data_IF_939023007566
#
_entry.id   IF_939023007566
#
_cell.length_a   1.000
_cell.length_b   1.000
_cell.length_c   1.000
_cell.angle_alpha   90.00
_cell.angle_beta   90.00
_cell.angle_gamma   90.00
#
_symmetry.space_group_name_H-M   'P 1'
#
loop_
_entity.id
_entity.type
_entity.pdbx_description
1 polymer ?
#
# COMPACT_ATOMS: atom_id res chain seq x y z
N UNK A 1 -0.84 21.17 21.83
CA UNK A 1 -0.64 20.03 21.00
C UNK A 1 -1.99 19.19 21.32
N UNK A 2 -2.44 19.06 19.77
CA UNK A 2 -3.43 18.02 20.05
C UNK A 2 -3.39 17.04 19.63
N UNK A 3 -3.48 15.82 20.54
CA UNK A 3 -3.45 14.81 20.43
C UNK A 3 -4.23 14.27 19.14
N UNK A 4 -4.33 13.37 18.13
CA UNK A 4 -4.83 12.71 17.25
C UNK A 4 -5.49 11.40 18.03
N UNK A 5 -6.42 11.22 18.30
CA UNK A 5 -6.84 10.21 19.50
C UNK A 5 -7.67 9.66 18.19
N UNK A 6 -7.42 8.93 17.72
CA UNK A 6 -8.19 7.83 16.88
C UNK A 6 -9.29 7.14 17.24
N UNK A 7 -10.63 7.85 17.40
CA UNK A 7 -11.85 7.20 18.05
C UNK A 7 -12.51 6.15 17.49
N UNK A 8 -12.02 5.23 17.93
CA UNK A 8 -13.15 3.66 17.64
C UNK A 8 -14.60 4.15 17.79
N UNK A 9 -15.20 3.95 16.58
CA UNK A 9 -16.51 4.52 16.11
C UNK A 9 -17.44 3.06 16.39
N UNK A 10 -17.22 2.25 17.65
CA UNK A 10 -17.86 1.17 17.71
C UNK A 10 -18.78 1.44 18.60
N UNK A 11 -19.79 2.17 18.60
CA UNK A 11 -21.04 2.27 19.37
C UNK A 11 -22.42 1.88 18.45
N UNK A 12 -22.68 1.05 18.86
CA UNK A 12 -24.00 0.59 18.21
C UNK A 12 -24.93 1.68 18.40
N UNK A 13 -25.67 1.66 17.25
CA UNK A 13 -26.71 2.23 16.75
C UNK A 13 -27.77 1.30 16.65
N UNK A 14 -28.27 1.65 17.47
CA UNK A 14 -30.07 1.20 17.79
C UNK A 14 -30.82 1.64 16.89
N UNK A 15 -31.85 0.73 16.08
CA UNK A 15 -32.51 1.08 15.24
C UNK A 15 -33.45 2.30 15.65
N UNK A 16 -33.85 2.48 14.35
CA UNK A 16 -35.29 3.59 14.20
C UNK A 16 -35.27 2.94 12.31
N UNK A 17 -36.93 2.44 12.40
CA UNK A 17 -37.44 2.45 11.27
C UNK A 17 -38.01 3.51 10.93
N UNK A 18 -37.60 4.21 9.88
CA UNK A 18 -38.67 5.05 9.06
C UNK A 18 -39.24 4.65 7.48
N UNK A 19 -40.13 4.33 7.63
CA UNK A 19 -41.29 3.61 6.54
C UNK A 19 -41.54 5.49 5.42
N UNK A 20 -40.91 5.47 4.39
CA UNK A 20 -41.52 6.50 3.40
C UNK A 20 -41.39 6.05 2.12
N UNK A 21 -43.05 5.74 1.31
CA UNK A 21 -43.53 5.41 0.09
C UNK A 21 -43.22 6.66 -0.68
N UNK A 22 -42.88 6.89 -1.65
CA UNK A 22 -42.85 7.79 -3.43
C UNK A 22 -42.46 7.22 -4.29
N UNK A 23 -43.60 6.94 -5.79
CA UNK A 23 -43.66 6.21 -6.50
C UNK A 23 -43.54 7.10 -7.64
N UNK A 24 -42.92 6.77 -9.09
CA UNK A 24 -43.23 6.87 -10.49
C UNK A 24 -42.78 8.46 -10.78
N UNK A 25 -42.42 8.46 -12.47
CA UNK A 25 -43.21 7.73 -13.09
C UNK A 25 -42.01 7.74 -14.46
N UNK A 26 -42.19 6.85 -15.46
CA UNK A 26 -41.86 6.98 -16.77
C UNK A 26 -41.24 8.45 -17.88
N UNK A 27 -40.80 7.88 -18.88
CA UNK A 27 -40.67 8.64 -19.93
C UNK A 27 -39.67 8.02 -21.30
N UNK A 28 -40.33 7.39 -21.97
CA UNK A 28 -39.48 6.97 -23.51
C UNK A 28 -39.89 7.96 -24.26
N UNK A 29 -38.60 7.94 -24.60
CA UNK A 29 -38.60 8.43 -26.60
C UNK A 29 -37.31 7.93 -27.46
N UNK A 30 -37.76 6.84 -28.38
CA UNK A 30 -36.98 6.69 -29.31
C UNK A 30 -37.13 7.45 -30.33
N UNK A 31 -35.86 7.70 -31.59
CA UNK A 31 -36.31 8.22 -33.09
C UNK A 31 -35.37 7.96 -33.45
N UNK A 32 -35.93 6.98 -34.86
CA UNK A 32 -34.62 6.60 -35.90
C UNK A 32 -34.89 7.78 -36.77
N UNK A 33 -33.37 7.50 -37.76
CA UNK A 33 -33.84 7.89 -38.96
C UNK A 33 -31.82 8.17 -39.15
N UNK A 34 -32.05 7.13 -40.60
CA UNK A 34 -32.05 6.48 -41.70
C UNK A 34 -31.68 7.89 -43.02
N UNK A 35 -30.69 7.88 -43.79
CA UNK A 35 -30.37 7.62 -45.32
C UNK A 35 -29.20 7.29 -45.93
N UNK A 36 -29.06 6.29 -46.42
CA UNK A 36 -28.58 5.58 -47.48
C UNK A 36 -27.99 6.86 -48.82
N UNK A 37 -27.21 6.35 -49.79
CA UNK A 37 -27.04 6.58 -51.39
C UNK A 37 -25.31 7.17 -51.04
N UNK A 38 -24.70 6.84 -52.49
CA UNK A 38 -25.12 5.96 -53.28
C UNK A 38 -23.69 5.81 -54.30
N UNK A 39 -23.58 4.52 -55.06
CA UNK A 39 -22.02 4.28 -55.60
C UNK A 39 -22.74 5.40 -56.54
N UNK A 40 -20.66 5.17 -57.24
CA UNK A 40 -20.37 5.75 -58.90
C UNK A 40 -19.19 4.88 -58.66
N UNK A 41 -19.48 4.29 -60.06
CA UNK A 41 -18.50 2.97 -60.83
C UNK A 41 -17.65 4.00 -61.98
N UNK A 42 -16.63 4.00 -62.13
CA UNK A 42 -16.04 4.09 -63.46
C UNK A 42 -14.48 3.51 -63.58
N UNK A 43 -14.40 2.35 -64.26
CA UNK A 43 -13.36 1.91 -65.07
C UNK A 43 -13.61 1.99 -66.54
N UNK A 44 -12.48 1.88 -67.28
CA UNK A 44 -10.90 1.84 -67.50
C UNK A 44 -10.42 2.73 -68.33
N UNK A 45 -8.77 3.00 -68.23
CA UNK A 45 -8.02 2.86 -69.59
C UNK A 45 -7.01 2.79 -69.41
N UNK A 46 -6.44 1.56 -70.29
CA UNK A 46 -5.07 0.71 -70.07
C UNK A 46 -3.99 1.99 -70.94
N UNK A 47 -2.58 2.05 -70.24
CA UNK A 47 -1.47 2.46 -71.02
C UNK A 47 -0.30 1.94 -71.01
N UNK A 48 0.72 0.88 -71.73
CA UNK A 48 1.34 0.12 -71.22
C UNK A 48 3.07 1.05 -71.21
N UNK A 49 4.14 1.17 -70.88
CA UNK A 49 5.18 1.73 -70.97
C UNK A 49 6.49 0.97 -69.57
N UNK A 50 7.87 0.57 -69.89
CA UNK A 50 7.89 -0.42 -69.86
C UNK A 50 9.17 -0.23 -68.75
N UNK A 51 9.36 -1.49 -68.02
CA UNK A 51 10.68 -2.02 -67.05
C UNK A 51 11.17 -1.11 -66.07
N UNK A 52 11.00 -1.32 -64.94
CA UNK A 52 11.60 -0.70 -63.85
C UNK A 52 11.48 -1.79 -62.83
N UNK A 53 13.32 -1.95 -62.97
CA UNK A 53 13.97 -3.03 -61.84
C UNK A 53 13.32 -3.18 -60.29
N UNK A 54 13.00 -4.88 -60.57
CA UNK A 54 12.19 -5.32 -59.48
C UNK A 54 13.56 -5.26 -58.12
N UNK A 55 13.46 -3.99 -57.10
CA UNK A 55 13.66 -4.38 -55.74
C UNK A 55 13.09 -5.15 -54.77
N UNK A 56 14.44 -6.18 -54.08
CA UNK A 56 13.85 -7.10 -53.92
C UNK A 56 13.09 -6.68 -52.42
N UNK A 57 11.35 -7.22 -52.10
CA UNK A 57 11.26 -7.11 -51.31
C UNK A 57 11.62 -8.01 -50.07
N UNK A 58 12.03 -6.76 -49.22
CA UNK A 58 12.52 -7.43 -47.93
C UNK A 58 11.31 -8.16 -46.70
N UNK A 59 11.64 -8.84 -46.73
CA UNK A 59 10.33 -9.86 -45.71
C UNK A 59 10.92 -9.34 -44.77
N UNK A 60 9.88 -9.14 -43.95
CA UNK A 60 9.77 -9.00 -42.01
C UNK A 60 10.37 -10.34 -41.57
N UNK A 61 11.66 -9.69 -41.60
CA UNK A 61 12.84 -11.21 -40.38
C UNK A 61 11.22 -11.30 -39.32
N UNK A 62 11.34 -12.62 -38.46
CA UNK A 62 10.26 -13.01 -37.55
C UNK A 62 10.81 -11.82 -36.33
N UNK A 63 9.99 -11.43 -35.79
CA UNK A 63 9.54 -10.49 -34.61
C UNK A 63 10.91 -10.92 -33.52
N UNK A 64 11.62 -10.40 -33.38
CA UNK A 64 12.21 -10.46 -32.08
C UNK A 64 11.56 -10.63 -30.91
N UNK A 65 11.76 -12.02 -30.37
CA UNK A 65 11.01 -11.72 -28.83
C UNK A 65 11.76 -9.97 -27.75
N UNK A 66 10.56 -9.82 -27.31
CA UNK A 66 11.15 -8.35 -25.84
C UNK A 66 11.98 -9.22 -25.79
N UNK A 67 13.10 -8.25 -25.34
CA UNK A 67 14.15 -8.71 -23.84
C UNK A 67 13.40 -8.59 -22.98
N UNK A 68 13.93 -9.16 -21.80
CA UNK A 68 13.89 -9.49 -20.27
C UNK A 68 12.93 -8.50 -19.80
N UNK A 69 13.89 -7.43 -19.72
CA UNK A 69 12.95 -6.08 -19.18
C UNK A 69 11.96 -5.31 -19.75
N UNK A 70 11.81 -5.80 -21.57
CA UNK A 70 10.80 -5.45 -22.08
C UNK A 70 9.60 -6.10 -21.72
N UNK A 71 9.68 -7.61 -21.58
CA UNK A 71 8.87 -8.68 -21.02
C UNK A 71 8.34 -8.21 -19.88
N UNK A 72 9.29 -8.01 -18.78
CA UNK A 72 8.90 -7.61 -17.24
C UNK A 72 7.85 -6.23 -17.38
N UNK A 73 8.26 -5.35 -18.18
CA UNK A 73 7.76 -4.17 -18.07
C UNK A 73 5.99 -4.02 -18.78
N UNK A 74 5.90 -5.31 -19.82
CA UNK A 74 4.69 -5.59 -20.64
C UNK A 74 3.91 -6.41 -19.87
N UNK A 75 4.17 -7.26 -18.83
CA UNK A 75 3.94 -7.48 -17.80
C UNK A 75 3.22 -6.83 -16.74
N UNK A 76 3.93 -6.05 -16.04
CA UNK A 76 3.59 -4.98 -14.86
C UNK A 76 2.80 -3.55 -15.39
N UNK A 77 2.27 -3.58 -16.52
CA UNK A 77 1.38 -3.00 -17.48
C UNK A 77 -0.18 -3.39 -17.48
N UNK A 78 0.21 -5.09 -18.11
CA UNK A 78 -1.13 -5.74 -17.97
C UNK A 78 -1.15 -6.19 -16.71
N UNK A 79 -0.68 -5.82 -15.54
CA UNK A 79 -1.41 -5.59 -14.12
C UNK A 79 -1.82 -5.15 -13.59
N UNK A 80 -1.22 -3.63 -14.08
CA UNK A 80 -1.93 -2.11 -13.34
C UNK A 80 -2.79 -2.13 -14.12
N UNK A 81 -3.50 -2.89 -15.58
CA UNK A 81 -4.68 -2.50 -16.27
C UNK A 81 -5.64 -3.59 -16.07
N UNK A 82 -5.60 -4.66 -15.42
CA UNK A 82 -6.57 -5.15 -14.44
C UNK A 82 -6.58 -5.09 -13.20
N UNK A 83 -5.50 -4.06 -12.38
CA UNK A 83 -5.88 -3.63 -11.22
C UNK A 83 -6.44 -2.45 -11.50
N UNK A 84 -6.73 -1.85 -12.63
CA UNK A 84 -7.41 -0.38 -12.84
C UNK A 84 -6.88 0.79 -12.22
N UNK A 85 -5.25 0.35 -11.96
CA UNK A 85 -4.23 1.72 -12.09
C UNK A 85 -4.51 2.35 -13.33
N UNK A 86 -4.15 3.70 -12.80
CA UNK A 86 -4.23 4.53 -13.99
C UNK A 86 -2.88 4.18 -14.61
N UNK A 87 -1.54 4.47 -13.57
CA UNK A 87 -0.32 4.12 -14.22
C UNK A 87 0.40 3.25 -14.05
N UNK A 88 1.16 2.53 -14.70
CA UNK A 88 1.83 1.64 -13.93
C UNK A 88 2.75 2.18 -12.73
N UNK A 89 2.95 1.41 -11.80
CA UNK A 89 3.91 1.90 -10.65
C UNK A 89 5.54 1.83 -10.97
N UNK A 90 5.92 3.01 -10.47
CA UNK A 90 7.61 3.12 -11.15
C UNK A 90 8.31 1.69 -9.94
N UNK A 91 9.45 1.39 -10.76
CA UNK A 91 10.14 0.56 -9.80
C UNK A 91 11.49 1.40 -8.80
N UNK A 92 11.56 0.92 -7.75
CA UNK A 92 12.31 1.94 -6.68
C UNK A 92 13.81 1.35 -7.46
N UNK A 93 14.52 2.19 -7.03
CA UNK A 93 15.47 2.53 -6.86
C UNK A 93 16.77 1.17 -6.12
N UNK A 94 17.63 1.00 -6.45
CA UNK A 94 18.69 -0.03 -5.77
C UNK A 94 18.28 0.45 -4.19
N UNK A 95 18.07 -0.09 -3.19
CA UNK A 95 18.38 -0.18 -1.90
C UNK A 95 19.94 0.78 -1.61
N UNK A 96 19.93 1.32 -0.48
CA UNK A 96 21.42 2.46 -0.36
C UNK A 96 22.65 1.35 0.12
N UNK A 97 23.24 1.38 -0.63
CA UNK A 97 24.78 0.90 0.32
C UNK A 97 25.03 0.88 1.40
N UNK A 98 24.35 2.13 2.41
CA UNK A 98 25.04 2.15 3.41
C UNK A 98 23.62 3.10 4.12
N UNK A 99 23.27 2.19 5.12
CA UNK A 99 21.83 2.62 6.06
C UNK A 99 21.85 3.89 6.08
N UNK A 100 20.99 4.42 6.08
CA UNK A 100 20.68 6.23 6.10
C UNK A 100 20.76 5.74 7.99
N UNK A 101 21.40 7.10 9.16
CA UNK A 101 21.23 7.19 10.34
C UNK A 101 19.55 8.06 9.91
N UNK A 102 19.14 7.30 11.50
CA UNK A 102 17.55 7.32 11.19
C UNK A 102 17.23 8.54 12.16
N UNK A 103 16.87 9.58 11.86
CA UNK A 103 16.49 11.19 12.61
C UNK A 103 15.10 11.11 12.89
N UNK A 104 14.62 11.72 13.61
CA UNK A 104 12.95 12.58 13.94
C UNK A 104 13.08 13.37 13.31
N UNK A 105 11.87 13.44 12.31
CA UNK A 105 11.56 15.01 11.44
C UNK A 105 11.29 15.49 12.67
N UNK A 106 11.50 16.87 12.16
CA UNK A 106 10.53 18.14 13.49
C UNK A 106 9.30 18.16 13.16
N UNK A 107 8.24 18.30 13.92
CA UNK A 107 6.55 17.54 14.15
C UNK A 107 6.17 16.44 14.63
N UNK A 108 5.18 16.06 14.95
CA UNK A 108 4.32 15.16 14.77
C UNK A 108 4.45 14.18 15.87
N UNK A 109 3.86 14.09 17.74
CA UNK A 109 4.45 13.30 18.36
C UNK A 109 5.57 12.56 18.32
N UNK A 110 6.56 13.04 17.81
CA UNK A 110 7.65 12.48 17.76
C UNK A 110 8.63 12.81 18.81
N UNK A 111 9.12 12.79 20.07
CA UNK A 111 9.74 13.19 21.22
C UNK A 111 10.88 13.82 20.10
N UNK A 112 11.41 14.84 20.38
CA UNK A 112 12.49 15.70 20.08
C UNK A 112 13.75 15.30 21.09
N UNK A 113 13.31 15.07 22.26
CA UNK A 113 14.26 14.19 22.80
C UNK A 113 14.68 12.41 22.71
N UNK A 114 15.92 12.70 21.82
CA UNK A 114 16.04 11.32 21.18
C UNK A 114 17.05 10.62 22.60
N UNK A 115 16.37 9.83 23.23
CA UNK A 115 17.43 8.59 23.81
C UNK A 115 17.88 7.60 23.02
N UNK A 116 18.94 7.96 23.26
CA UNK A 116 20.24 7.06 22.29
C UNK A 116 20.27 4.98 22.62
N UNK A 117 19.74 4.84 23.48
CA UNK A 117 19.39 3.74 24.53
C UNK A 117 18.31 3.22 23.87
N UNK A 118 17.13 4.17 23.70
CA UNK A 118 15.88 3.59 22.97
C UNK A 118 15.71 3.23 21.51
N UNK A 119 14.91 2.47 21.31
CA UNK A 119 14.56 2.41 19.61
C UNK A 119 14.15 4.00 19.29
N UNK A 120 14.87 4.27 18.34
CA UNK A 120 14.18 5.33 17.48
C UNK A 120 12.49 5.72 17.00
N UNK A 121 11.97 6.74 17.63
CA UNK A 121 10.75 6.54 16.79
C UNK A 121 10.73 7.67 15.79
N UNK A 122 10.39 7.21 14.31
CA UNK A 122 9.95 8.45 13.37
C UNK A 122 8.67 8.00 12.21
N UNK A 123 8.80 8.85 11.33
CA UNK A 123 7.74 8.78 10.33
C UNK A 123 8.51 9.00 8.67
N UNK A 124 9.96 9.30 8.93
CA UNK A 124 10.16 9.27 7.47
C UNK A 124 11.84 9.00 7.70
N UNK A 125 11.93 8.10 6.96
CA UNK A 125 13.92 7.63 6.04
C UNK A 125 14.38 8.69 5.88
N UNK A 126 15.29 9.25 6.25
CA UNK A 126 16.31 10.53 5.81
C UNK A 126 16.95 9.35 4.19
N UNK A 127 16.67 9.84 3.15
CA UNK A 127 16.98 9.69 1.77
C UNK A 127 16.71 10.55 0.38
N UNK A 128 17.70 10.62 -0.34
CA UNK A 128 17.17 11.66 -1.39
C UNK A 128 16.39 11.02 -2.53
N UNK A 129 16.24 9.58 -2.53
CA UNK A 129 15.92 9.07 -3.40
C UNK A 129 13.81 9.55 -3.41
N UNK A 130 13.40 9.41 -4.64
CA UNK A 130 11.84 9.71 -4.42
C UNK A 130 11.18 8.21 -4.23
N UNK A 131 10.83 7.79 -2.91
CA UNK A 131 10.51 7.05 -2.67
C UNK A 131 9.27 7.27 -1.49
N UNK A 132 8.44 6.27 -1.30
CA UNK A 132 7.69 6.13 0.07
C UNK A 132 7.93 4.19 0.51
N UNK A 133 7.04 4.83 1.73
CA UNK A 133 7.07 3.26 2.35
C UNK A 133 5.87 2.86 3.10
N UNK A 134 5.12 1.37 2.10
CA UNK A 134 3.92 1.24 2.23
C UNK A 134 4.19 0.37 3.47
N UNK A 135 2.94 0.59 4.62
CA UNK A 135 2.91 -0.13 5.79
C UNK A 135 1.44 -0.60 6.03
N UNK A 136 1.28 -1.60 6.31
CA UNK A 136 -0.34 -2.13 6.79
C UNK A 136 -0.92 -2.76 8.22
N UNK A 137 -1.35 -2.23 9.34
CA UNK A 137 -1.29 -2.48 10.38
C UNK A 137 -2.44 -3.46 10.57
N UNK A 138 -2.50 -3.95 11.85
CA UNK A 138 -3.71 -4.47 12.85
C UNK A 138 -4.13 -6.44 11.83
N UNK A 139 -3.95 -6.43 10.75
CA UNK A 139 -4.06 -8.12 10.46
C UNK A 139 -5.65 -8.35 10.23
N UNK A 140 -6.96 -7.80 10.27
CA UNK A 140 -8.27 -8.15 10.75
C UNK A 140 -8.41 -8.63 9.61
N UNK A 141 -8.62 -8.08 8.15
CA UNK A 141 -8.67 -8.35 6.74
C UNK A 141 -7.80 -9.06 6.29
N UNK A 142 -8.27 -10.44 5.64
CA UNK A 142 -7.59 -11.69 5.21
C UNK A 142 -8.47 -11.42 3.78
N UNK A 143 -7.83 -10.95 2.57
CA UNK A 143 -7.90 -10.41 1.27
C UNK A 143 -7.50 -11.45 0.70
N UNK A 144 -7.78 -12.10 -0.11
CA UNK A 144 -6.39 -12.93 -1.14
C UNK A 144 -6.93 -11.50 -2.59
N UNK A 145 -7.30 -10.78 -2.53
CA UNK A 145 -7.40 -10.31 -3.68
C UNK A 145 -6.25 -9.04 -3.51
N UNK A 146 -5.94 -8.85 -2.49
CA UNK A 146 -4.96 -7.74 -1.75
C UNK A 146 -3.65 -8.54 -2.09
N UNK A 147 -3.52 -9.87 -1.56
CA UNK A 147 -2.42 -10.54 -2.00
C UNK A 147 -2.11 -10.75 -3.68
N UNK A 148 -2.47 -11.14 -4.39
CA UNK A 148 -2.71 -11.33 -5.53
C UNK A 148 -2.09 -10.19 -6.14
N UNK A 149 -2.95 -8.70 -5.74
CA UNK A 149 -2.92 -7.60 -6.10
C UNK A 149 -1.18 -6.90 -5.82
N UNK A 150 -1.11 -7.38 -5.06
CA UNK A 150 0.77 -6.95 -4.95
C UNK A 150 1.41 -7.69 -4.79
N UNK A 151 1.52 -8.69 -5.53
CA UNK A 151 1.97 -10.39 -5.98
C UNK A 151 2.27 -9.65 -7.82
N UNK A 152 0.99 -9.55 -8.32
CA UNK A 152 1.28 -9.26 -9.72
C UNK A 152 1.86 -7.61 -9.72
N UNK A 153 1.64 -6.85 -9.12
CA UNK A 153 2.54 -5.59 -9.16
C UNK A 153 3.48 -5.18 -8.59
N UNK A 154 4.48 -6.61 -7.89
CA UNK A 154 5.37 -6.46 -7.09
C UNK A 154 5.78 -5.14 -6.32
N UNK A 155 5.18 -4.58 -5.22
CA UNK A 155 4.43 -3.42 -5.10
C UNK A 155 5.68 -4.23 -3.17
N UNK A 156 6.46 -4.13 -2.97
CA UNK A 156 6.53 -4.40 -1.37
C UNK A 156 6.18 -3.48 -0.35
N UNK A 157 6.19 -3.87 0.92
CA UNK A 157 5.55 -3.76 1.94
C UNK A 157 5.84 -4.19 3.35
N UNK A 158 5.61 -3.71 4.36
CA UNK A 158 5.82 -4.41 5.88
C UNK A 158 3.68 -4.22 6.55
N UNK A 159 4.01 -5.62 7.32
CA UNK A 159 2.87 -5.43 7.93
C UNK A 159 3.13 -5.76 9.28
N UNK A 160 2.30 -4.69 10.46
CA UNK A 160 2.43 -4.74 11.80
C UNK A 160 1.05 -5.81 12.20
N UNK A 161 1.01 -6.88 12.71
CA UNK A 161 0.49 -7.91 13.07
C UNK A 161 0.32 -7.72 14.48
N UNK A 162 -1.16 -7.48 15.01
CA UNK A 162 -1.89 -7.91 15.78
C UNK A 162 -2.22 -9.07 16.62
N UNK A 163 -1.79 -9.96 17.38
CA UNK A 163 -2.01 -11.08 17.77
C UNK A 163 -3.44 -11.95 17.91
N UNK A 164 -4.55 -10.92 18.57
CA UNK A 164 -5.58 -11.21 18.90
C UNK A 164 -6.61 -11.10 17.38
N UNK A 165 -5.86 -10.30 16.91
CA UNK A 165 -6.56 -10.25 14.89
C UNK A 165 -5.83 -11.36 14.10
N UNK A 166 -4.80 -11.91 13.96
CA UNK A 166 -4.00 -12.46 12.89
C UNK A 166 -4.40 -14.24 13.83
N UNK A 167 -4.76 -14.56 14.60
CA UNK A 167 -4.47 -16.04 15.43
C UNK A 167 -5.06 -16.66 14.91
N UNK A 168 -6.49 -16.58 14.20
CA UNK A 168 -7.17 -17.27 13.87
C UNK A 168 -7.01 -17.79 12.40
N UNK A 169 -6.36 -16.91 11.77
CA UNK A 169 -5.41 -17.81 10.06
C UNK A 169 -3.80 -17.06 9.99
N UNK A 170 -2.91 -17.38 10.86
CA UNK A 170 -1.61 -17.27 10.25
C UNK A 170 -0.92 -17.64 9.00
N UNK A 171 -2.16 -18.80 8.37
CA UNK A 171 -1.57 -19.45 7.27
C UNK A 171 -2.00 -18.09 5.98
N UNK A 172 -3.35 -17.37 5.82
CA UNK A 172 -2.69 -15.72 5.12
C UNK A 172 -1.74 -15.17 5.50
N UNK A 173 -0.52 -14.50 6.82
CA UNK A 173 0.34 -13.80 6.60
C UNK A 173 1.39 -14.97 6.46
N UNK A 174 1.54 -15.91 6.47
CA UNK A 174 2.78 -16.80 5.92
C UNK A 174 2.77 -16.79 4.29
N UNK A 175 1.86 -16.60 3.90
CA UNK A 175 1.37 -16.62 2.21
C UNK A 175 2.39 -15.17 1.91
N UNK A 176 2.07 -14.19 2.66
CA UNK A 176 2.41 -12.61 2.53
C UNK A 176 4.21 -13.26 2.26
N UNK A 177 4.56 -13.65 4.14
CA UNK A 177 6.03 -13.89 3.76
C UNK A 177 6.67 -14.65 2.56
N UNK A 178 5.70 -15.53 2.40
CA UNK A 178 6.30 -16.60 0.99
C UNK A 178 6.76 -15.86 -0.11
N UNK A 179 6.11 -14.30 -0.35
CA UNK A 179 6.28 -13.68 -1.26
C UNK A 179 7.29 -12.67 -1.50
N UNK A 180 8.05 -12.85 0.17
CA UNK A 180 8.65 -11.66 0.27
C UNK A 180 8.63 -10.53 0.98
N UNK A 181 7.12 -10.55 1.56
CA UNK A 181 6.64 -9.06 2.85
C UNK A 181 7.49 -9.53 3.96
N UNK A 182 7.52 -8.45 4.73
CA UNK A 182 8.27 -8.24 5.67
C UNK A 182 7.05 -8.64 7.21
N UNK A 183 7.02 -9.47 8.00
CA UNK A 183 5.44 -9.15 9.30
C UNK A 183 6.83 -8.44 10.30
N UNK A 184 5.72 -8.00 10.75
CA UNK A 184 6.61 -6.88 12.55
C UNK A 184 5.44 -6.89 13.94
N UNK A 185 6.42 -6.94 14.89
CA UNK A 185 5.17 -6.59 15.94
C UNK A 185 4.42 -5.33 15.75
N UNK A 186 3.11 -5.94 16.35
CA UNK A 186 2.08 -4.25 16.86
C UNK A 186 1.21 -5.01 17.88
N UNK A 187 1.85 -5.45 18.96
CA UNK A 187 1.57 -5.82 19.86
C UNK A 187 0.60 -7.57 20.28
N UNK A 188 -0.02 -7.74 21.25
CA UNK A 188 -0.74 -9.06 21.52
C UNK A 188 -1.91 -8.45 21.23
N UNK A 189 -2.79 -7.64 22.57
CA UNK A 189 -4.07 -6.91 21.95
C UNK A 189 -4.42 -5.72 21.60
N UNK A 190 -3.15 -5.01 21.08
CA UNK A 190 -3.70 -3.72 20.43
C UNK A 190 -4.00 -2.95 21.69
N UNK A 191 -3.69 -2.74 22.76
CA UNK A 191 -3.84 -1.88 23.78
C UNK A 191 -3.19 0.06 23.66
N UNK A 192 -4.23 0.99 24.35
CA UNK A 192 -3.45 1.91 24.44
C UNK A 192 -2.15 1.56 25.50
N UNK A 193 -0.89 1.77 24.94
CA UNK A 193 -0.06 1.41 26.11
C UNK A 193 0.67 2.33 26.78
N UNK A 194 0.53 3.14 26.69
CA UNK A 194 0.67 4.70 27.97
C UNK A 194 0.13 4.63 29.07
N UNK A 195 -1.07 3.66 28.93
CA UNK A 195 -1.93 3.32 30.50
C UNK A 195 -1.80 2.57 30.43
N UNK A 196 -0.64 1.44 30.29
CA UNK A 196 -0.17 0.31 31.14
C UNK A 196 0.60 0.83 31.69
N UNK A 197 0.82 -0.41 33.25
CA UNK A 197 2.24 -0.62 33.90
C UNK A 197 3.14 -0.70 32.61
N UNK A 198 4.76 -0.31 33.03
CA UNK A 198 5.54 -1.06 32.35
C UNK A 198 5.57 -2.86 32.50
N UNK A 199 5.64 -3.30 33.00
CA UNK A 199 5.27 -4.81 32.91
C UNK A 199 3.90 -5.33 32.03
N UNK A 200 2.91 -5.00 32.08
CA UNK A 200 1.89 -4.68 31.00
C UNK A 200 2.24 -4.19 29.33
N UNK A 201 2.86 -3.28 29.51
CA UNK A 201 3.71 -2.86 28.16
C UNK A 201 4.32 -4.07 27.80
N UNK A 202 5.32 -4.14 28.85
CA UNK A 202 6.59 -5.40 27.73
C UNK A 202 5.71 -7.10 27.77
N UNK A 203 5.04 -7.33 28.87
CA UNK A 203 4.30 -8.20 27.86
C UNK A 203 3.10 -8.46 26.73
N UNK A 204 2.96 -7.21 26.32
CA UNK A 204 2.23 -6.99 25.16
C UNK A 204 3.13 -6.98 24.53
N UNK A 205 4.33 -6.82 24.05
CA UNK A 205 5.62 -6.83 23.18
C UNK A 205 6.11 -7.97 23.02
N UNK A 206 6.84 -8.44 24.41
CA UNK A 206 7.86 -10.10 24.17
C UNK A 206 6.59 -11.08 24.17
N UNK A 207 5.45 -10.64 24.07
CA UNK A 207 4.38 -12.25 24.29
C UNK A 207 4.41 -12.51 22.44
N UNK A 208 4.12 -11.38 21.89
CA UNK A 208 3.94 -10.84 20.36
C UNK A 208 5.21 -11.18 19.59
N UNK A 209 6.43 -11.01 20.38
CA UNK A 209 7.35 -11.62 19.59
C UNK A 209 7.82 -13.61 19.61
N UNK A 210 7.36 -13.67 21.12
CA UNK A 210 7.45 -15.00 20.31
C UNK A 210 6.20 -15.59 19.90
N UNK A 211 5.59 -15.32 19.60
CA UNK A 211 4.40 -15.42 18.35
C UNK A 211 4.66 -15.79 17.00
N UNK A 212 5.61 -14.21 17.13
CA UNK A 212 6.54 -14.19 15.45
C UNK A 212 6.79 -15.12 15.38
N UNK A 213 7.61 -15.43 16.27
CA UNK A 213 9.03 -16.56 16.10
C UNK A 213 8.31 -17.57 15.86
N UNK A 214 7.36 -18.29 16.86
CA UNK A 214 6.65 -19.74 16.89
C UNK A 214 6.02 -19.76 15.48
N UNK A 215 5.26 -18.98 14.91
CA UNK A 215 4.43 -18.97 13.85
C UNK A 215 4.65 -18.51 12.14
N UNK A 216 6.14 -17.35 12.36
CA UNK A 216 6.44 -17.18 11.15
C UNK A 216 8.50 -17.67 11.11
N UNK A 217 8.97 -18.06 12.02
CA UNK A 217 10.44 -18.53 12.33
C UNK A 217 11.27 -16.98 12.35
N UNK A 218 10.56 -16.22 12.75
CA UNK A 218 12.16 -14.77 13.02
C UNK A 218 11.22 -13.86 14.22
N UNK A 219 11.97 -13.64 15.04
CA UNK A 219 11.58 -12.01 16.10
C UNK A 219 11.90 -11.27 15.39
N UNK A 220 11.27 -10.27 15.46
CA UNK A 220 10.97 -8.60 14.25
C UNK A 220 11.82 -8.07 15.34
N UNK A 221 12.70 -7.03 14.40
CA UNK A 221 13.87 -5.66 14.93
C UNK A 221 12.69 -4.70 14.97
N UNK A 222 11.71 -4.86 14.01
CA UNK A 222 11.04 -3.25 13.86
C UNK A 222 9.36 -3.76 14.84
N UNK A 223 8.86 -2.40 15.36
CA UNK A 223 7.47 -2.24 16.24
C UNK A 223 6.61 -1.39 16.17
N UNK A 224 5.23 -1.62 15.71
CA UNK A 224 4.57 -0.13 15.83
C UNK A 224 3.57 -0.38 16.82
N UNK A 225 3.74 0.69 17.97
CA UNK A 225 2.96 1.10 18.92
C UNK A 225 2.08 1.59 18.56
N UNK A 226 0.39 0.59 19.10
CA UNK A 226 -0.90 0.95 18.65
C UNK A 226 -1.41 2.79 18.22
N UNK A 227 -1.94 2.78 17.51
CA UNK A 227 -2.55 4.06 17.44
C UNK A 227 -0.95 5.23 17.07
N UNK A 228 -0.40 4.69 16.97
CA UNK A 228 1.01 5.50 16.91
C UNK A 228 1.12 6.03 18.84
N UNK A 229 1.22 5.99 19.84
CA UNK A 229 0.60 6.39 21.10
C UNK A 229 1.79 5.26 21.36
N UNK A 230 2.76 6.02 22.55
CA UNK A 230 3.94 5.55 23.26
C UNK A 230 4.35 6.56 24.16
N UNK A 231 5.46 5.71 25.05
CA UNK A 231 5.77 6.44 26.19
C UNK A 231 7.03 5.73 26.83
N UNK A 232 7.87 6.25 27.63
CA UNK A 232 9.01 6.02 27.89
C UNK A 232 9.17 4.77 28.35
N UNK A 233 8.46 3.84 28.97
CA UNK A 233 8.09 3.01 29.56
C UNK A 233 8.02 1.66 28.37
N UNK A 234 7.27 2.43 27.43
CA UNK A 234 7.15 1.97 26.33
C UNK A 234 8.20 0.90 24.94
N UNK A 235 9.15 2.37 25.07
CA UNK A 235 10.69 2.09 24.42
C UNK A 235 11.47 1.10 24.91
N UNK A 236 11.71 1.49 26.52
CA UNK A 236 11.97 0.68 27.39
C UNK A 236 11.54 -0.92 26.95
N UNK A 237 10.47 -1.10 27.39
CA UNK A 237 9.83 -2.60 27.12
C UNK A 237 10.18 -2.74 25.38
N UNK A 238 9.77 -2.44 24.67
CA UNK A 238 10.18 -2.76 22.93
C UNK A 238 11.98 -2.89 23.22
N UNK A 239 12.53 -1.84 24.14
CA UNK A 239 14.16 -2.26 23.65
C UNK A 239 14.37 -3.73 24.30
N UNK A 240 13.79 -4.54 25.80
CA UNK A 240 13.86 -5.21 26.03
C UNK A 240 13.49 -6.62 25.50
N UNK A 241 12.52 -6.75 24.79
CA UNK A 241 12.27 -7.38 23.93
C UNK A 241 12.72 -7.64 22.37
N UNK A 242 14.26 -6.99 22.09
CA UNK A 242 14.81 -7.21 21.26
C UNK A 242 14.55 -6.29 20.03
N UNK A 243 13.48 -5.14 20.08
CA UNK A 243 12.95 -4.22 19.10
C UNK A 243 14.01 -3.30 18.74
N UNK A 244 14.16 -2.77 18.17
CA UNK A 244 15.79 -1.51 16.86
C UNK A 244 14.91 -0.34 17.26
N UNK A 245 13.82 -0.61 15.91
CA UNK A 245 12.99 0.74 15.30
C UNK A 245 11.45 0.29 15.93
N UNK A 246 10.70 1.97 15.84
CA UNK A 246 9.70 2.06 16.12
C UNK A 246 8.63 3.02 14.93
N UNK A 247 8.94 2.62 13.68
CA UNK A 247 8.16 3.20 13.05
C UNK A 247 6.84 3.77 13.39
N UNK A 248 6.78 5.42 13.24
CA UNK A 248 4.57 5.67 12.83
C UNK A 248 4.55 5.88 11.28
N UNK A 249 3.89 6.56 11.26
CA UNK A 249 3.46 7.38 10.11
C UNK A 249 3.56 9.39 9.47
N UNK A 250 3.47 9.21 8.28
CA UNK A 250 3.21 10.71 8.13
C UNK A 250 1.68 10.86 7.55
N UNK A 251 1.20 10.13 6.19
CA UNK A 251 0.05 9.93 5.86
C UNK A 251 -0.01 8.35 6.50
N UNK A 252 -1.77 8.63 6.09
CA UNK A 252 -2.55 7.08 5.86
C UNK A 252 -3.46 7.37 5.04
N UNK A 253 -3.67 6.36 4.49
CA UNK A 253 -4.66 5.66 2.68
C UNK A 253 -5.87 4.80 3.27
N UNK A 254 -6.98 5.59 2.79
CA UNK A 254 -8.36 4.36 3.45
C UNK A 254 -8.70 4.38 1.91
N UNK A 255 -9.22 3.34 1.77
CA UNK A 255 -10.33 3.04 0.27
C UNK A 255 -10.79 4.64 -0.35
N UNK A 256 -11.15 5.36 0.36
CA UNK A 256 -11.87 6.57 -0.12
C UNK A 256 -11.35 7.80 0.06
N UNK A 257 -10.50 8.06 1.04
CA UNK A 257 -9.84 9.10 1.46
C UNK A 257 -8.06 8.76 1.60
N UNK A 258 -7.54 9.91 1.86
CA UNK A 258 -6.04 9.95 2.64
C UNK A 258 -6.28 11.34 3.83
N UNK A 259 -5.43 10.96 4.99
CA UNK A 259 -5.03 11.49 5.89
C UNK A 259 -3.53 12.15 5.94
N UNK A 260 -3.25 13.21 6.47
CA UNK A 260 -2.00 13.82 6.90
C UNK A 260 -1.66 14.03 8.56
N UNK A 261 -0.63 14.04 8.66
CA UNK A 261 -0.07 14.27 9.94
C UNK A 261 -0.23 15.64 9.75
N UNK A 262 0.74 16.24 8.50
CA UNK A 262 0.90 17.55 8.32
C UNK A 262 -0.44 18.44 7.15
N UNK A 263 -0.14 19.46 7.77
CA UNK A 263 -1.13 20.27 7.30
C UNK A 263 -0.79 21.11 5.90
N UNK A 264 -0.21 20.66 5.47
CA UNK A 264 0.10 21.33 3.99
C UNK A 264 0.19 19.91 3.14
N UNK A 265 -0.28 18.77 3.55
CA UNK A 265 -1.07 17.43 3.11
C UNK A 265 0.02 17.26 1.95
N UNK A 266 1.48 17.65 2.40
CA UNK A 266 2.42 17.13 0.99
C UNK A 266 2.93 15.48 1.19
N UNK A 267 3.30 14.68 0.03
CA UNK A 267 3.86 13.47 0.53
C UNK A 267 4.87 13.95 0.20
N UNK A 268 6.34 13.35 1.16
CA UNK A 268 7.70 13.24 0.83
C UNK A 268 8.75 12.50 0.80
N UNK A 269 9.83 12.46 0.23
CA UNK A 269 10.71 11.44 0.02
C UNK A 269 11.22 10.63 1.30
N UNK A 270 10.49 9.23 1.46
CA UNK A 270 10.92 9.03 2.80
C UNK A 270 9.60 8.35 3.40
N UNK A 271 8.96 9.36 2.96
CA UNK A 271 7.32 9.27 4.38
C UNK A 271 7.09 7.68 4.23
N UNK A 272 6.78 7.28 5.81
CA UNK A 272 6.17 6.23 5.41
C UNK A 272 4.32 6.06 5.99
N UNK A 273 4.00 5.26 4.86
CA UNK A 273 2.50 5.78 4.76
C UNK A 273 1.45 4.37 5.27
N UNK A 274 0.99 4.96 5.84
CA UNK A 274 0.06 3.68 6.55
C UNK A 274 -1.33 3.48 5.87
N UNK A 275 -1.58 2.14 6.05
CA UNK A 275 -3.39 1.59 5.85
C UNK A 275 -3.58 0.51 7.18
N UNK A 276 -4.71 -0.29 6.62
CA UNK A 276 -5.06 -1.08 7.80
C UNK A 276 -5.75 -2.12 7.00
N UNK A 277 -5.58 -3.37 7.42
CA UNK A 277 -6.24 -4.87 7.01
C UNK A 277 -7.24 -4.48 7.34
N UNK A 278 -8.17 -3.65 6.48
CA UNK A 278 -9.94 -3.68 6.69
C UNK A 278 -10.56 -3.98 5.50
N UNK A 279 -11.81 -4.32 5.32
CA UNK A 279 -12.47 -4.66 4.58
C UNK A 279 -13.56 -3.75 4.77
N UNK A 280 -15.08 -3.70 3.92
CA UNK A 280 -16.12 -3.04 3.81
C UNK A 280 -16.76 -3.18 4.98
N UNK A 281 -16.87 -4.10 5.95
CA UNK A 281 -17.31 -3.91 7.24
C UNK A 281 -16.50 -2.60 7.99
N UNK A 282 -15.54 -2.10 7.61
CA UNK A 282 -14.82 -1.60 8.60
C UNK A 282 -15.15 0.27 7.04
N UNK A 283 -14.78 0.51 6.44
CA UNK A 283 -14.55 0.90 5.03
C UNK A 283 -15.77 0.96 4.40
N UNK A 284 -15.42 2.24 3.67
CA UNK A 284 -16.26 2.87 2.33
C UNK A 284 -15.61 1.94 1.00
N UNK A 285 -15.08 0.50 1.42
CA UNK A 285 -14.04 -0.17 -0.26
C UNK A 285 -13.65 -1.21 0.25
N UNK A 286 -12.73 -1.99 -0.39
CA UNK A 286 -11.64 -3.19 0.19
C UNK A 286 -10.03 -2.55 -0.28
N UNK A 287 -9.40 -3.77 1.20
CA UNK A 287 -7.86 -3.07 0.66
C UNK A 287 -7.86 -3.00 -0.97
N UNK A 288 -7.89 -3.45 -1.74
CA UNK A 288 -7.68 -3.39 -3.17
C UNK A 288 -8.27 -1.76 -3.42
N UNK A 289 -9.35 -1.07 -2.81
CA UNK A 289 -9.72 -0.34 -3.19
C UNK A 289 -8.40 0.95 -2.60
N UNK A 290 -8.40 0.90 -1.30
CA UNK A 290 -7.15 1.47 -0.80
C UNK A 290 -5.78 1.60 -1.10
N UNK A 291 -5.31 0.26 -1.62
CA UNK A 291 -4.04 0.22 -2.30
C UNK A 291 -4.43 0.39 -3.90
N UNK A 292 -5.18 0.92 -4.58
CA UNK A 292 -5.05 1.42 -5.81
C UNK A 292 -4.97 2.92 -5.95
N UNK A 293 -5.82 3.98 -4.67
CA UNK A 293 -5.97 5.02 -4.38
C UNK A 293 -4.38 5.41 -4.40
N UNK A 294 -3.31 4.39 -3.16
CA UNK A 294 -2.25 4.86 -3.06
C UNK A 294 -1.24 4.80 -3.98
N UNK A 295 -1.29 3.86 -5.16
CA UNK A 295 -0.84 3.55 -6.11
C UNK A 295 -0.73 4.49 -7.31
N UNK A 296 -2.11 4.97 -7.10
CA UNK A 296 -2.78 6.03 -8.54
C UNK A 296 -1.99 7.33 -7.87
N UNK A 297 -1.63 7.97 -6.56
CA UNK A 297 -0.62 9.02 -6.06
C UNK A 297 0.61 9.10 -6.32
N UNK A 298 0.65 8.08 -5.36
CA UNK A 298 2.34 8.12 -5.51
C UNK A 298 2.99 7.84 -6.64
N UNK A 299 2.52 7.14 -7.82
CA UNK A 299 3.02 7.15 -9.18
C UNK A 299 2.86 8.51 -9.96
N UNK A 300 1.72 9.02 -9.76
CA UNK A 300 1.29 10.82 -10.37
C UNK A 300 2.34 11.34 -9.82
N UNK A 301 2.83 11.78 -8.45
CA UNK A 301 3.63 12.51 -8.31
C UNK A 301 5.07 11.72 -7.89
N UNK A 302 5.12 10.69 -9.01
CA UNK A 302 6.31 10.30 -9.23
C UNK A 302 7.40 9.63 -8.43
N UNK A 303 6.98 8.83 -7.22
CA UNK A 303 7.44 8.27 -6.28
C UNK A 303 7.72 6.71 -6.79
N UNK A 304 8.22 6.19 -5.93
CA UNK A 304 8.24 4.64 -6.23
C UNK A 304 7.68 3.60 -4.61
N UNK A 305 7.71 3.03 -4.54
CA UNK A 305 6.84 1.67 -2.90
C UNK A 305 8.39 1.04 -3.31
N UNK A 306 9.35 1.40 -2.00
CA UNK A 306 10.42 0.79 -1.42
C UNK A 306 10.22 -0.13 -0.24
N UNK A 307 10.84 -1.14 -0.02
CA UNK A 307 11.17 -1.47 0.97
C UNK A 307 11.49 -1.36 2.13
N UNK A 308 11.53 -1.27 3.00
CA UNK A 308 11.04 -0.45 4.50
C UNK A 308 12.92 -0.79 5.39
N UNK A 309 12.78 -2.18 5.41
CA UNK A 309 13.51 -3.47 6.01
C UNK A 309 15.30 -2.81 5.29
N UNK A 310 15.14 -2.72 3.99
CA UNK A 310 16.13 -2.33 3.37
C UNK A 310 16.81 -0.53 3.78
N UNK A 311 16.03 0.02 4.41
CA UNK A 311 16.70 0.87 4.85
C UNK A 311 17.02 0.95 6.44
N UNK A 312 16.63 0.07 6.98
CA UNK A 312 16.73 0.18 8.51
C UNK A 312 17.79 -0.61 9.20
#
# INVERSE_FOLDING_TARGET
MRAVVQHDKNRARGGRLVLGCGAAALACSAVLSGCAGTETTRTPSSQAGPDATRSPSRHPGPAQAPGPQAAEHARLAAAARRWGLAQVPLAPPPPPERKPEITARAGFGVSHQRDWDLPPVFTTIPTRQKIVFLTIDDGSEKDPRFLRMMEDLKIPYTAFLSNYLVKDDYGYFRTMQSYGHTLDNHTLHHPYLPGLSYEEQKTEICAMQDIMEKQFGKRPTVFRPPYGNYDHDTLRAAKSCGIKYAPIWNEEVYADHWEYREDDQKMRRGDIVLTHFRGRSDWNGTMVDAVRRFLDKVTREGYAVARLEDYL
#
